data_IF_017855415962
#
_entry.id   IF_017855415962
#
_cell.length_a   1.000
_cell.length_b   1.000
_cell.length_c   1.000
_cell.angle_alpha   90.00
_cell.angle_beta   90.00
_cell.angle_gamma   90.00
#
_symmetry.space_group_name_H-M   'P 1'
#
loop_
_entity.id
_entity.type
_entity.pdbx_description
1 polymer ?
#
# COMPACT_ATOMS: atom_id res chain seq x y z
N UNK A 1 45.43 38.83 22.10
CA UNK A 1 44.96 37.74 23.06
C UNK A 1 44.32 37.13 22.69
N UNK A 2 43.94 36.07 21.91
CA UNK A 2 42.91 35.05 21.08
C UNK A 2 42.92 33.90 21.95
N UNK A 3 41.68 34.04 22.72
CA UNK A 3 40.82 32.72 23.79
C UNK A 3 40.68 31.86 22.56
N UNK A 4 41.44 30.58 23.04
CA UNK A 4 40.93 29.18 22.58
C UNK A 4 39.46 28.73 23.29
N UNK A 5 38.36 28.55 21.72
CA UNK A 5 37.51 28.48 22.24
C UNK A 5 36.59 26.30 21.57
N UNK A 6 37.73 26.37 20.78
CA UNK A 6 37.92 24.79 20.49
C UNK A 6 37.83 23.73 21.54
N UNK A 7 38.23 23.57 22.44
CA UNK A 7 38.39 23.07 23.58
C UNK A 7 37.24 22.07 24.45
N UNK A 8 35.81 23.24 24.56
CA UNK A 8 34.49 22.98 24.99
C UNK A 8 33.67 22.94 24.08
N UNK A 9 33.53 22.76 22.84
CA UNK A 9 32.86 22.65 21.78
C UNK A 9 33.15 20.88 21.56
N UNK A 10 34.26 20.44 21.61
CA UNK A 10 34.62 18.84 21.77
C UNK A 10 34.39 18.13 22.86
N UNK A 11 34.75 18.84 23.43
CA UNK A 11 33.86 18.13 25.08
C UNK A 11 32.50 17.82 24.78
N UNK A 12 32.11 18.84 24.46
CA UNK A 12 30.54 18.65 24.84
C UNK A 12 29.47 17.73 23.63
N UNK A 13 30.30 17.96 22.44
CA UNK A 13 29.99 16.89 21.24
C UNK A 13 30.48 15.78 21.60
N UNK A 14 31.47 15.21 22.39
CA UNK A 14 31.86 13.72 22.79
C UNK A 14 31.26 13.53 23.75
N UNK A 15 30.64 14.04 24.61
CA UNK A 15 29.76 14.13 25.69
C UNK A 15 28.16 13.64 25.19
N UNK A 16 27.58 14.55 24.03
CA UNK A 16 26.37 13.73 23.17
C UNK A 16 26.71 12.79 22.93
N UNK A 17 27.98 12.43 22.20
CA UNK A 17 27.88 11.22 21.44
C UNK A 17 27.99 9.79 22.31
N UNK A 18 28.63 10.10 23.74
CA UNK A 18 28.99 9.27 24.62
C UNK A 18 27.27 9.04 25.33
N UNK A 19 26.47 10.11 25.56
CA UNK A 19 25.40 10.24 25.96
C UNK A 19 23.91 9.58 24.46
N UNK A 20 23.92 9.65 23.56
CA UNK A 20 23.55 8.57 22.67
C UNK A 20 23.61 7.44 22.51
N UNK A 21 25.39 6.78 22.69
CA UNK A 21 25.45 5.40 22.54
C UNK A 21 25.05 4.80 23.55
N UNK A 22 24.35 5.27 24.71
CA UNK A 22 23.74 4.12 25.55
C UNK A 22 22.10 4.60 25.53
N UNK A 23 21.68 4.98 24.47
CA UNK A 23 20.03 5.08 24.11
C UNK A 23 19.80 3.71 23.35
N UNK A 24 18.98 3.16 23.50
CA UNK A 24 18.24 2.08 22.69
C UNK A 24 16.88 3.15 21.85
N UNK A 25 17.82 3.64 21.15
CA UNK A 25 16.60 4.13 19.86
C UNK A 25 15.59 3.49 19.62
N UNK A 26 15.56 1.75 18.65
CA UNK A 26 14.32 1.15 18.66
C UNK A 26 13.79 0.81 19.96
N UNK A 27 14.46 0.59 21.20
CA UNK A 27 13.35 0.60 22.40
C UNK A 27 12.37 1.35 22.49
N UNK A 28 13.01 3.29 22.17
CA UNK A 28 12.10 4.39 22.76
C UNK A 28 11.40 4.14 21.74
N UNK A 29 11.80 4.36 20.11
CA UNK A 29 10.47 4.14 19.63
C UNK A 29 9.63 3.14 19.12
N UNK A 30 9.92 1.93 19.50
CA UNK A 30 8.88 1.04 19.88
C UNK A 30 7.90 1.52 21.13
N UNK A 31 8.53 2.07 22.39
CA UNK A 31 7.80 2.54 23.38
C UNK A 31 6.57 3.66 22.65
N UNK A 32 7.12 4.71 22.18
CA UNK A 32 6.83 6.04 21.91
C UNK A 32 5.39 5.60 20.67
N UNK A 33 5.58 4.59 19.89
CA UNK A 33 4.67 4.17 18.68
C UNK A 33 3.41 3.23 19.74
N UNK A 34 3.63 2.57 20.71
CA UNK A 34 2.84 1.40 21.34
C UNK A 34 2.35 2.64 22.33
N UNK A 35 2.92 3.68 23.03
CA UNK A 35 1.82 4.85 23.89
C UNK A 35 1.45 5.53 22.72
N UNK A 36 1.63 6.00 21.92
CA UNK A 36 0.68 6.65 20.25
C UNK A 36 -0.42 5.71 19.90
N UNK A 37 -0.49 4.43 19.84
CA UNK A 37 -1.66 3.86 19.53
C UNK A 37 -2.43 3.36 20.98
N UNK A 38 -1.86 3.02 22.19
CA UNK A 38 -2.99 3.28 22.75
C UNK A 38 -3.63 4.66 22.90
N UNK A 39 -3.17 5.72 23.34
CA UNK A 39 -3.39 7.48 22.99
C UNK A 39 -4.39 7.38 22.16
N UNK A 40 -4.54 6.48 20.71
CA UNK A 40 -5.33 6.89 19.92
C UNK A 40 -4.71 8.01 18.64
N UNK A 41 -3.49 8.07 18.61
CA UNK A 41 -2.26 9.19 18.25
C UNK A 41 -2.15 8.53 16.38
N UNK A 42 -2.14 7.34 16.82
CA UNK A 42 -2.38 6.45 15.12
C UNK A 42 -3.49 6.95 13.85
N UNK A 43 -3.53 7.28 13.02
CA UNK A 43 -4.63 7.32 12.29
C UNK A 43 -4.60 6.74 11.05
N UNK A 44 -3.01 7.05 11.13
CA UNK A 44 -2.44 5.75 9.44
C UNK A 44 -1.52 4.97 10.10
N UNK A 45 -1.65 3.61 9.87
CA UNK A 45 -0.61 2.79 10.10
C UNK A 45 -0.02 2.71 9.41
N UNK A 46 1.24 2.58 9.12
CA UNK A 46 1.99 1.67 7.73
C UNK A 46 2.76 0.58 8.27
N UNK A 47 3.13 0.10 7.31
CA UNK A 47 4.70 -1.25 7.07
C UNK A 47 4.68 -1.35 6.21
N UNK A 48 6.15 -2.08 6.01
CA UNK A 48 6.75 -2.35 4.71
C UNK A 48 6.55 -4.77 4.88
N UNK A 49 6.37 -4.76 3.53
CA UNK A 49 6.73 -6.11 3.51
C UNK A 49 7.47 -6.47 2.44
N UNK A 50 8.35 -7.90 1.88
CA UNK A 50 8.72 -8.52 0.79
C UNK A 50 7.34 -8.86 0.19
N UNK A 51 7.78 -9.07 -1.35
CA UNK A 51 6.99 -10.27 -2.23
C UNK A 51 7.78 -10.75 -3.26
N UNK A 52 7.36 -11.36 -4.29
CA UNK A 52 8.01 -11.88 -5.58
C UNK A 52 8.09 -10.92 -6.25
N UNK A 53 7.52 -10.09 -6.57
CA UNK A 53 7.76 -8.90 -7.28
C UNK A 53 8.04 -7.87 -6.70
N UNK A 54 8.91 -7.51 -5.61
CA UNK A 54 9.58 -6.44 -4.79
C UNK A 54 8.84 -5.95 -3.56
N UNK A 55 9.46 -5.15 -3.16
CA UNK A 55 9.02 -4.88 -1.07
C UNK A 55 7.77 -3.88 -1.74
N UNK A 56 6.75 -4.07 -0.97
CA UNK A 56 5.36 -3.74 -1.04
C UNK A 56 5.50 -2.28 0.30
N UNK A 57 4.74 -1.42 0.26
CA UNK A 57 4.14 -0.69 1.46
C UNK A 57 2.87 -0.81 1.87
N UNK A 58 1.96 -1.21 2.64
CA UNK A 58 1.10 -1.03 3.11
C UNK A 58 0.40 -0.16 4.00
N UNK A 59 -0.66 0.36 4.24
CA UNK A 59 -0.78 1.49 5.04
C UNK A 59 -2.76 1.50 5.13
N UNK A 60 -2.97 1.42 6.52
CA UNK A 60 -4.27 0.97 7.79
C UNK A 60 -4.80 2.14 8.13
N UNK A 61 -6.23 2.37 8.18
CA UNK A 61 -6.72 3.31 9.26
C UNK A 61 -7.37 2.35 10.06
N UNK A 62 -8.17 2.74 10.86
CA UNK A 62 -9.45 1.93 11.71
C UNK A 62 -10.58 1.47 10.50
N UNK A 63 -10.77 1.72 9.56
CA UNK A 63 -11.74 1.65 8.06
C UNK A 63 -11.20 0.29 7.25
N UNK A 64 -9.64 0.32 7.62
CA UNK A 64 -8.87 -1.35 6.78
C UNK A 64 -7.94 0.06 6.21
N UNK A 65 -7.73 -1.09 4.95
CA UNK A 65 -6.29 -0.74 4.59
C UNK A 65 -6.70 0.53 3.47
N UNK A 66 -5.95 1.27 3.34
CA UNK A 66 -6.23 2.31 2.89
C UNK A 66 -5.16 2.67 1.53
N UNK A 67 -3.92 2.18 1.72
CA UNK A 67 -3.34 2.05 0.52
C UNK A 67 -2.24 1.01 0.84
N UNK A 68 -1.72 0.04 -0.98
CA UNK A 68 -0.98 -0.46 -1.08
C UNK A 68 0.05 0.01 -2.02
N UNK A 69 1.19 0.52 -1.93
CA UNK A 69 2.13 0.65 -2.99
C UNK A 69 2.66 -0.43 -3.38
N UNK A 70 3.18 -0.51 -4.68
CA UNK A 70 3.84 -1.16 -5.35
C UNK A 70 5.31 -1.00 -5.43
N UNK A 71 6.09 -1.90 -5.70
CA UNK A 71 7.27 -1.75 -5.63
C UNK A 71 8.17 -0.83 -6.54
N UNK A 72 7.44 -0.32 -7.69
CA UNK A 72 7.72 0.77 -8.56
C UNK A 72 7.15 2.26 -8.16
N UNK A 73 7.02 2.76 -6.78
CA UNK A 73 6.27 3.35 -6.21
C UNK A 73 7.22 3.99 -5.11
N UNK A 74 7.29 5.21 -5.35
CA UNK A 74 8.31 6.11 -3.88
C UNK A 74 8.07 5.66 -2.60
N UNK A 75 8.51 5.19 -1.55
CA UNK A 75 7.53 5.45 -0.01
C UNK A 75 7.44 6.33 0.55
N UNK A 76 8.51 7.52 0.37
CA UNK A 76 8.22 8.73 0.88
C UNK A 76 7.11 9.60 0.55
N UNK A 77 7.24 9.29 -0.64
CA UNK A 77 5.82 9.82 -1.45
C UNK A 77 4.62 9.53 -1.31
N UNK A 78 4.45 8.22 -1.14
CA UNK A 78 3.04 7.83 -0.77
C UNK A 78 2.63 8.09 0.60
N UNK A 79 3.81 8.15 1.43
CA UNK A 79 3.52 8.44 2.61
C UNK A 79 3.38 10.03 2.99
N UNK A 80 3.94 10.74 2.12
CA UNK A 80 3.64 12.53 2.15
C UNK A 80 1.75 12.85 2.05
N UNK A 81 1.55 11.70 0.43
CA UNK A 81 0.58 11.68 -0.03
C UNK A 81 -0.33 11.31 1.03
N UNK A 82 -0.55 10.14 1.77
CA UNK A 82 -1.16 9.57 2.92
C UNK A 82 -1.38 10.83 3.93
N UNK A 83 0.09 11.59 4.36
CA UNK A 83 -0.34 12.00 5.54
C UNK A 83 -1.26 13.94 5.11
N UNK A 84 -1.38 14.24 3.92
CA UNK A 84 -1.94 15.10 2.95
C UNK A 84 -3.44 14.70 3.04
N UNK A 85 -3.68 13.52 2.51
CA UNK A 85 -5.36 13.10 2.04
C UNK A 85 -6.16 12.35 2.96
N UNK A 86 -5.47 12.09 4.10
CA UNK A 86 -5.97 11.09 5.21
C UNK A 86 -5.49 11.43 5.97
N UNK A 87 -4.77 11.89 6.58
CA UNK A 87 -4.05 12.45 8.48
C UNK A 87 -2.79 12.95 8.49
N UNK A 88 -2.00 13.93 9.04
CA UNK A 88 -0.92 13.51 9.50
C UNK A 88 -0.07 12.66 10.37
N UNK A 89 -1.31 12.58 11.18
CA UNK A 89 -0.29 11.21 12.08
C UNK A 89 -0.53 9.90 11.66
N UNK A 90 0.63 9.77 10.06
CA UNK A 90 0.91 8.45 9.63
C UNK A 90 2.24 8.45 10.95
N UNK A 91 2.02 6.49 10.93
CA UNK A 91 3.44 5.85 12.22
C UNK A 91 3.65 4.81 11.35
N UNK A 92 5.09 4.41 11.43
CA UNK A 92 5.44 2.78 11.46
C UNK A 92 4.70 1.88 12.49
N UNK A 93 3.77 0.98 11.98
CA UNK A 93 3.14 0.41 13.07
C UNK A 93 2.64 -0.99 12.76
N UNK A 94 3.52 -2.21 12.19
CA UNK A 94 3.79 -3.45 11.67
C UNK A 94 2.35 -3.84 12.11
N UNK A 95 1.94 -4.29 13.77
CA UNK A 95 0.91 -4.89 14.21
C UNK A 95 -0.40 -4.55 14.24
N UNK A 96 -0.54 -3.44 13.75
CA UNK A 96 -2.22 -3.12 12.77
C UNK A 96 -2.18 -3.58 11.13
N UNK A 97 -0.70 -4.18 10.81
CA UNK A 97 -1.38 -4.41 9.58
C UNK A 97 -1.05 -6.15 8.99
N UNK A 98 -0.35 -6.61 10.28
CA UNK A 98 -0.50 -8.33 10.80
C UNK A 98 -1.17 -9.25 9.85
N UNK A 99 -2.57 -8.52 10.33
CA UNK A 99 -3.77 -9.53 8.97
C UNK A 99 -3.23 -9.64 7.79
N UNK A 100 -3.61 -8.21 6.92
CA UNK A 100 -3.39 -8.39 5.85
C UNK A 100 -2.05 -8.50 5.10
N UNK A 101 -1.09 -8.29 6.27
CA UNK A 101 0.50 -9.33 5.36
C UNK A 101 0.50 -10.27 5.69
N UNK A 102 0.11 -11.29 6.42
CA UNK A 102 -0.47 -12.61 6.11
C UNK A 102 -1.21 -13.08 5.10
N UNK A 103 -2.74 -12.43 4.82
CA UNK A 103 -3.14 -12.58 3.64
C UNK A 103 -2.64 -12.67 2.42
N UNK A 104 -1.51 -11.39 2.09
CA UNK A 104 -0.92 -11.18 0.64
C UNK A 104 0.49 -12.01 0.92
N UNK A 105 0.95 -12.76 1.90
CA UNK A 105 2.08 -13.43 1.96
C UNK A 105 0.94 -14.85 1.63
N UNK A 106 -0.23 -15.24 2.24
CA UNK A 106 -0.46 -16.32 1.68
C UNK A 106 -1.77 -16.46 -0.13
N UNK A 107 -1.50 -14.96 -0.33
CA UNK A 107 -2.26 -14.62 -0.99
C UNK A 107 -1.14 -15.56 -2.57
N UNK A 108 0.56 -14.53 -2.19
CA UNK A 108 1.42 -15.32 -2.87
C UNK A 108 2.17 -16.65 -3.13
N UNK A 109 1.49 -17.46 -2.04
CA UNK A 109 1.78 -18.94 -2.05
C UNK A 109 0.41 -19.44 -3.06
N UNK A 110 -0.52 -18.35 -3.21
CA UNK A 110 -1.73 -19.37 -3.73
C UNK A 110 -2.81 -19.82 -2.84
N UNK A 111 -2.44 -20.27 -1.49
CA UNK A 111 -3.20 -20.37 -0.45
C UNK A 111 -4.70 -19.80 -0.18
N UNK A 112 -4.25 -18.57 -0.60
CA UNK A 112 -5.27 -17.17 -0.52
C UNK A 112 -6.37 -17.09 -1.33
N UNK A 113 -7.89 -17.18 -2.19
CA UNK A 113 -7.98 -16.65 -3.40
C UNK A 113 -9.15 -16.02 -3.14
N UNK A 114 -8.84 -15.11 -1.76
CA UNK A 114 -10.46 -13.80 -1.61
C UNK A 114 -9.46 -13.28 -0.10
N UNK A 115 -9.50 -12.14 0.15
CA UNK A 115 -8.97 -11.05 1.34
C UNK A 115 -10.17 -11.33 2.07
N UNK A 116 -9.88 -10.95 3.45
CA UNK A 116 -10.84 -10.69 4.40
C UNK A 116 -10.41 -9.08 4.65
N UNK A 117 -9.54 -8.85 5.00
CA UNK A 117 -9.50 -7.35 5.60
C UNK A 117 -9.90 -6.47 4.90
N UNK A 118 -10.65 -5.50 5.59
CA UNK A 118 -11.35 -4.43 5.10
C UNK A 118 -10.47 -3.35 4.13
N UNK A 119 -11.18 -3.10 3.33
CA UNK A 119 -10.62 -1.69 2.53
C UNK A 119 -11.16 -0.70 2.98
N UNK A 120 -10.16 0.33 3.49
CA UNK A 120 -10.71 2.22 3.42
C UNK A 120 -11.16 2.77 2.08
N UNK A 121 -12.29 3.03 1.44
CA UNK A 121 -12.55 3.41 0.20
C UNK A 121 -12.09 5.04 0.66
N UNK A 122 -12.44 5.82 1.29
CA UNK A 122 -12.04 7.03 1.09
C UNK A 122 -11.42 7.85 0.36
N UNK A 123 -9.91 7.20 -0.40
CA UNK A 123 -8.84 7.76 -1.32
C UNK A 123 -9.58 7.52 -2.64
N UNK A 124 -10.96 6.55 -2.81
CA UNK A 124 -11.70 6.46 -3.82
C UNK A 124 -13.17 7.52 -4.02
N UNK A 125 -13.63 8.07 -5.02
CA UNK A 125 -14.69 8.98 -5.21
C UNK A 125 -15.42 9.00 -6.62
N UNK A 126 -16.95 9.17 -6.50
CA UNK A 126 -17.29 8.69 -7.86
C UNK A 126 -17.74 7.86 -8.78
N UNK A 127 -17.21 7.99 -10.00
CA UNK A 127 -17.43 6.76 -11.19
C UNK A 127 -16.16 5.79 -10.58
N UNK A 128 -15.05 6.66 -10.51
CA UNK A 128 -13.41 5.47 -9.69
C UNK A 128 -13.93 4.73 -8.41
N UNK A 129 -14.71 5.17 -7.69
CA UNK A 129 -14.99 4.33 -6.65
C UNK A 129 -16.07 3.09 -7.01
N UNK A 130 -16.84 3.59 -7.57
CA UNK A 130 -17.85 2.59 -8.14
C UNK A 130 -17.26 1.35 -9.17
N UNK A 131 -16.09 1.82 -9.78
CA UNK A 131 -15.01 0.99 -10.85
C UNK A 131 -14.58 -0.14 -9.78
N UNK A 132 -14.06 0.56 -8.99
CA UNK A 132 -13.33 -0.09 -8.09
C UNK A 132 -14.31 -0.63 -7.13
N UNK A 133 -15.07 -0.79 -6.92
CA UNK A 133 -16.16 -1.84 -6.06
C UNK A 133 -16.21 -2.92 -6.62
N UNK A 134 -16.76 -2.63 -8.21
CA UNK A 134 -16.95 -3.77 -9.14
C UNK A 134 -15.43 -5.03 -9.57
N UNK A 135 -14.44 -3.98 -9.51
CA UNK A 135 -13.11 -4.45 -9.64
C UNK A 135 -13.31 -5.61 -8.45
N UNK A 136 -13.01 -5.24 -7.19
CA UNK A 136 -13.17 -6.29 -5.69
C UNK A 136 -13.87 -7.16 -5.99
N UNK A 137 -15.34 -7.16 -6.71
CA UNK A 137 -16.34 -8.25 -6.42
C UNK A 137 -15.67 -9.53 -8.20
N UNK A 138 -14.22 -9.21 -8.65
CA UNK A 138 -13.59 -10.11 -9.40
C UNK A 138 -13.37 -11.11 -8.32
N UNK A 139 -13.75 -12.27 -8.98
CA UNK A 139 -13.45 -13.68 -8.54
C UNK A 139 -11.88 -14.10 -8.88
N UNK A 140 -10.99 -14.75 -8.04
CA UNK A 140 -9.99 -15.54 -8.27
C UNK A 140 -10.06 -16.16 -9.54
N UNK A 141 -8.60 -15.93 -10.18
CA UNK A 141 -9.23 -16.62 -11.38
C UNK A 141 -10.05 -16.68 -12.71
N UNK A 142 -10.37 -15.46 -12.41
CA UNK A 142 -11.33 -14.62 -13.50
C UNK A 142 -11.17 -13.50 -14.12
N UNK A 143 -11.35 -13.04 -15.02
CA UNK A 143 -10.62 -11.65 -15.29
C UNK A 143 -12.35 -10.76 -16.71
N UNK A 144 -12.00 -9.72 -16.22
CA UNK A 144 -13.11 -9.00 -16.60
C UNK A 144 -12.48 -7.98 -17.73
N UNK A 145 -12.95 -7.56 -19.18
CA UNK A 145 -12.76 -6.49 -19.81
C UNK A 145 -13.16 -5.15 -18.87
N UNK A 146 -12.44 -4.11 -19.54
CA UNK A 146 -12.38 -2.72 -19.26
C UNK A 146 -14.02 -2.29 -19.58
N UNK A 147 -14.45 -2.96 -20.79
CA UNK A 147 -16.22 -2.14 -21.59
C UNK A 147 -17.06 -3.08 -19.89
N UNK A 148 -16.95 -4.26 -19.60
CA UNK A 148 -17.65 -5.07 -18.72
C UNK A 148 -17.70 -4.61 -17.45
N UNK A 149 -16.52 -3.99 -16.64
CA UNK A 149 -16.54 -3.52 -15.64
C UNK A 149 -17.08 -1.93 -15.47
N UNK A 150 -16.93 -1.52 -16.92
CA UNK A 150 -17.45 0.04 -16.61
C UNK A 150 -19.16 -0.10 -17.29
N UNK A 151 -20.02 -1.77 -17.63
CA UNK A 151 -20.89 -1.44 -17.41
C UNK A 151 -21.59 -2.20 -15.70
N UNK A 152 -20.85 -2.80 -15.81
CA UNK A 152 -21.29 -3.12 -14.12
C UNK A 152 -21.68 -1.97 -13.42
N UNK A 153 -20.26 -0.77 -13.50
CA UNK A 153 -20.53 -0.03 -13.19
C UNK A 153 -21.00 1.55 -13.23
N UNK A 154 -22.09 0.80 -14.19
CA UNK A 154 -23.30 1.63 -14.26
C UNK A 154 -23.05 3.16 -16.05
N UNK A 155 -21.91 2.79 -16.41
CA UNK A 155 -21.78 3.30 -17.80
C UNK A 155 -21.11 2.37 -18.83
N UNK A 156 -21.87 2.00 -19.64
CA UNK A 156 -21.27 1.04 -20.36
C UNK A 156 -20.21 1.64 -21.38
N UNK A 157 -20.44 3.16 -21.90
CA UNK A 157 -19.72 3.38 -22.51
C UNK A 157 -18.43 3.80 -22.41
N UNK A 158 -18.02 4.31 -20.66
CA UNK A 158 -17.05 4.51 -20.02
C UNK A 158 -15.81 3.96 -19.73
N UNK A 159 -14.93 2.97 -20.77
CA UNK A 159 -14.44 1.72 -20.32
C UNK A 159 -13.12 2.46 -20.52
N UNK A 160 -12.84 3.59 -20.85
CA UNK A 160 -11.39 4.24 -20.94
C UNK A 160 -11.74 5.15 -19.43
N UNK A 161 -12.62 5.35 -19.09
CA UNK A 161 -12.28 6.16 -17.52
C UNK A 161 -12.25 4.58 -16.33
N UNK A 162 -12.84 3.56 -16.85
CA UNK A 162 -12.65 2.39 -16.38
C UNK A 162 -11.32 1.90 -16.01
N UNK A 163 -9.93 2.07 -16.78
CA UNK A 163 -8.92 2.34 -17.25
C UNK A 163 -8.24 2.82 -16.54
N UNK A 164 -8.78 4.27 -16.80
CA UNK A 164 -8.28 4.96 -15.57
C UNK A 164 -8.33 4.99 -14.13
N UNK A 165 -9.50 4.44 -13.66
CA UNK A 165 -10.30 4.14 -12.53
C UNK A 165 -8.61 2.93 -11.75
N UNK A 166 -8.85 1.84 -12.77
CA UNK A 166 -7.87 0.39 -12.72
C UNK A 166 -6.24 1.42 -12.11
N UNK A 167 -6.02 2.36 -13.10
CA UNK A 167 -4.70 2.57 -12.96
C UNK A 167 -4.25 3.88 -11.80
N UNK A 168 -5.79 4.35 -10.65
CA UNK A 168 -5.60 5.12 -9.73
C UNK A 168 -6.41 4.43 -8.43
N UNK A 169 -6.31 2.98 -8.55
CA UNK A 169 -6.36 1.79 -7.62
C UNK A 169 -5.71 2.03 -6.26
N UNK A 170 -6.18 2.81 -5.63
CA UNK A 170 -4.85 3.09 -4.17
C UNK A 170 -4.63 1.57 -3.11
N UNK A 171 -5.19 0.42 -3.58
CA UNK A 171 -5.27 -0.87 -2.74
C UNK A 171 -4.99 -1.53 -3.74
N UNK A 172 -4.10 -1.86 -4.85
CA UNK A 172 -3.97 -2.88 -5.71
C UNK A 172 -3.57 -4.67 -4.98
N UNK A 173 -4.26 -5.11 -5.40
CA UNK A 173 -3.67 -6.85 -5.42
C UNK A 173 -5.31 -7.12 -4.56
N UNK A 174 -5.28 -6.27 -3.54
CA UNK A 174 -6.08 -6.57 -2.23
C UNK A 174 -7.85 -6.05 -2.84
N UNK A 175 -7.81 -5.28 -4.17
CA UNK A 175 -8.75 -4.49 -4.75
C UNK A 175 -7.99 -5.40 -6.26
N UNK A 176 -8.40 -6.16 -6.96
CA UNK A 176 -7.75 -7.32 -8.41
C UNK A 176 -8.13 -6.15 -8.89
N UNK A 177 -7.20 -5.15 -9.74
CA UNK A 177 -7.35 -4.20 -10.81
C UNK A 177 -6.05 -5.09 -12.05
N UNK A 178 -5.36 -5.82 -11.71
CA UNK A 178 -4.96 -7.01 -12.45
C UNK A 178 -5.74 -7.66 -13.13
N UNK A 179 -7.10 -8.09 -12.49
CA UNK A 179 -7.59 -9.02 -13.30
C UNK A 179 -8.54 -8.26 -14.71
N UNK A 180 -8.20 -6.82 -14.30
CA UNK A 180 -9.40 -5.89 -15.55
C UNK A 180 -8.16 -6.12 -16.68
N UNK A 181 -8.89 -6.95 -18.16
CA UNK A 181 -7.62 -7.00 -19.31
C UNK A 181 -8.42 -6.19 -20.32
N UNK A 182 -7.68 -6.22 -21.26
CA UNK A 182 -8.59 -5.40 -22.91
C UNK A 182 -9.31 -6.46 -23.38
N UNK A 183 -10.22 -6.01 -24.54
CA UNK A 183 -10.66 -7.23 -25.29
C UNK A 183 -10.04 -7.85 -26.08
N UNK A 184 -10.06 -9.00 -26.00
CA UNK A 184 -9.78 -10.41 -26.25
C UNK A 184 -8.51 -11.13 -25.36
N UNK A 185 -8.80 -10.08 -24.48
CA UNK A 185 -8.12 -10.81 -22.52
C UNK A 185 -6.29 -11.04 -22.89
N UNK A 186 -5.90 -9.84 -23.63
CA UNK A 186 -4.52 -9.12 -23.20
C UNK A 186 -4.55 -8.35 -22.07
N UNK A 187 -3.84 -8.72 -21.50
CA UNK A 187 -3.39 -8.39 -20.12
C UNK A 187 -3.21 -6.61 -20.05
N UNK A 188 -2.80 -5.90 -21.12
CA UNK A 188 -3.11 -4.71 -20.84
C UNK A 188 -1.74 -3.61 -19.69
N UNK A 189 -1.79 -2.81 -19.17
CA UNK A 189 -0.86 -2.05 -18.79
C UNK A 189 -1.14 -2.11 -17.13
N UNK A 190 -0.50 -1.45 -16.38
CA UNK A 190 -0.70 -2.26 -14.31
C UNK A 190 0.20 -1.29 -14.08
N UNK A 191 -0.27 -0.64 -12.71
CA UNK A 191 0.52 -0.33 -11.92
C UNK A 191 1.71 -0.20 -11.52
N UNK A 192 1.97 -1.75 -11.05
CA UNK A 192 3.45 -2.23 -11.01
C UNK A 192 3.88 -3.01 -12.26
N UNK A 193 3.69 -2.12 -13.57
CA UNK A 193 4.31 -2.93 -14.79
C UNK A 193 3.71 -4.24 -15.42
N UNK A 194 3.90 -4.21 -16.50
CA UNK A 194 2.57 -5.36 -17.56
C UNK A 194 3.62 -7.00 -16.75
N UNK A 195 4.85 -7.04 -16.32
CA UNK A 195 5.55 -8.32 -16.11
C UNK A 195 4.57 -8.62 -14.94
N UNK A 196 4.62 -7.95 -14.29
CA UNK A 196 3.96 -7.90 -12.72
C UNK A 196 2.58 -8.59 -12.84
N UNK A 197 1.63 -7.97 -13.96
CA UNK A 197 0.37 -8.03 -13.94
C UNK A 197 0.01 -9.53 -14.90
N UNK A 198 1.36 -9.95 -15.52
CA UNK A 198 1.12 -11.57 -16.43
C UNK A 198 1.66 -12.40 -15.20
N UNK A 199 2.34 -11.56 -14.17
CA UNK A 199 2.94 -12.77 -13.19
C UNK A 199 1.80 -13.39 -12.29
N UNK A 200 0.95 -12.06 -11.51
CA UNK A 200 -0.26 -11.88 -11.17
C UNK A 200 -1.79 -12.89 -11.69
N UNK A 201 -1.93 -12.87 -12.96
CA UNK A 201 -2.55 -13.84 -13.50
C UNK A 201 -2.23 -14.92 -14.00
N UNK A 202 -0.47 -15.20 -14.04
CA UNK A 202 -0.62 -16.38 -13.95
C UNK A 202 -0.28 -17.43 -12.80
N UNK A 203 -0.23 -16.60 -11.36
CA UNK A 203 -0.48 -17.05 -10.19
C UNK A 203 -2.05 -17.80 -10.19
N UNK A 204 -2.70 -16.96 -10.62
CA UNK A 204 -4.14 -16.95 -10.60
C UNK A 204 -4.69 -17.88 -11.35
N UNK A 205 -3.95 -18.38 -12.76
CA UNK A 205 -4.42 -19.58 -13.60
C UNK A 205 -5.05 -19.17 -14.55
N UNK A 206 -5.57 -17.31 -14.84
CA UNK A 206 -6.26 -16.71 -15.65
C UNK A 206 -5.59 -16.18 -17.00
N UNK A 207 -4.38 -16.31 -16.99
CA UNK A 207 -3.88 -16.14 -18.31
C UNK A 207 -4.40 -16.95 -19.51
N UNK A 208 -4.61 -16.34 -20.63
CA UNK A 208 -4.88 -17.34 -21.62
C UNK A 208 -3.55 -17.65 -22.24
N UNK A 209 -3.60 -19.07 -23.02
CA UNK A 209 -2.15 -19.20 -23.47
C UNK A 209 -2.43 -18.42 -24.81
#
# INVERSE_FOLDING_TARGET
MTRNSSGGESAARKAIEEAASGLDLERLTREAIGRAEREGLVEVAYASMDSPFGPLLLAATDRGVVKLALPNQDSDLVLMELATLVSPRVLESPGRLDEARRELEAYFEGSLKRFSVPVDWSLSTGFTDRVLHEVNRIPYGRTLSYAEVAAKAGNPRAFRAAGTACGRNPVPLIVPCHRVVQAGGDPGNYGGGPEMKRGLLKLEGSLRR
#
